data_IF_556639687476
#
_entry.id   IF_556639687476
#
_cell.length_a   1.000
_cell.length_b   1.000
_cell.length_c   1.000
_cell.angle_alpha   90.00
_cell.angle_beta   90.00
_cell.angle_gamma   90.00
#
_symmetry.space_group_name_H-M   'P 1'
#
loop_
_entity.id
_entity.type
_entity.pdbx_description
1 polymer ?
#
# COMPACT_ATOMS: atom_id res chain seq x y z
N UNK A 1 -12.81 -17.85 -44.00
CA UNK A 1 -11.74 -18.73 -43.40
C UNK A 1 -9.86 -17.45 -42.98
N UNK A 2 -10.39 -16.81 -41.80
CA UNK A 2 -9.36 -15.97 -41.55
C UNK A 2 -8.65 -16.15 -40.55
N UNK A 3 -7.22 -16.27 -40.58
CA UNK A 3 -6.34 -16.53 -40.18
C UNK A 3 -5.95 -15.04 -38.99
N UNK A 4 -6.25 -15.02 -37.90
CA UNK A 4 -5.80 -14.34 -37.05
C UNK A 4 -4.12 -14.25 -37.09
N UNK A 5 -4.06 -13.77 -37.44
CA UNK A 5 -2.56 -13.43 -36.77
C UNK A 5 -2.29 -12.70 -35.68
N UNK A 6 -1.75 -13.37 -34.30
CA UNK A 6 -1.35 -13.27 -33.11
C UNK A 6 -0.10 -12.36 -33.22
N UNK A 7 -0.19 -11.02 -33.76
CA UNK A 7 0.78 -10.51 -33.60
C UNK A 7 1.73 -10.48 -31.85
N UNK A 8 2.40 -10.85 -31.80
CA UNK A 8 3.26 -11.22 -30.85
C UNK A 8 3.81 -9.57 -30.31
N UNK A 9 3.08 -8.81 -29.14
CA UNK A 9 3.69 -7.48 -29.02
C UNK A 9 4.74 -8.10 -27.75
N UNK A 10 6.05 -7.93 -28.37
CA UNK A 10 7.09 -7.98 -27.65
C UNK A 10 6.51 -6.75 -26.61
N UNK A 11 6.26 -7.33 -25.67
CA UNK A 11 6.54 -6.16 -24.55
C UNK A 11 8.01 -5.46 -24.41
N UNK A 12 7.64 -4.50 -24.64
CA UNK A 12 9.25 -3.98 -24.18
C UNK A 12 9.24 -3.41 -23.36
N UNK A 13 10.33 -4.05 -22.48
CA UNK A 13 10.60 -3.62 -21.12
C UNK A 13 10.37 -2.21 -20.77
N UNK A 14 10.37 -1.95 -20.17
CA UNK A 14 10.17 -0.07 -20.08
C UNK A 14 10.96 0.02 -18.58
N UNK A 15 12.19 0.92 -18.12
CA UNK A 15 12.56 1.43 -17.13
C UNK A 15 11.75 2.11 -16.17
N UNK A 16 11.17 2.14 -15.00
CA UNK A 16 11.03 3.27 -14.17
C UNK A 16 11.68 4.15 -13.73
N UNK A 17 12.84 4.54 -14.15
CA UNK A 17 13.56 5.34 -14.53
C UNK A 17 13.43 5.96 -15.84
N UNK A 18 12.60 5.57 -16.90
CA UNK A 18 12.63 6.73 -18.26
C UNK A 18 11.18 6.82 -17.82
N UNK A 19 10.30 6.43 -16.83
CA UNK A 19 9.11 7.42 -16.65
C UNK A 19 9.23 8.70 -15.92
N UNK A 20 10.50 8.65 -14.67
CA UNK A 20 10.82 9.69 -14.63
C UNK A 20 10.47 9.32 -12.70
N UNK A 21 10.37 7.85 -12.37
CA UNK A 21 9.84 7.47 -11.26
C UNK A 21 10.81 7.06 -10.16
N UNK A 22 10.67 6.93 -8.98
CA UNK A 22 11.70 6.48 -7.90
C UNK A 22 11.54 5.09 -7.62
N UNK A 23 12.84 4.84 -6.65
CA UNK A 23 12.22 2.99 -5.87
C UNK A 23 11.68 3.55 -4.55
N UNK A 24 11.68 3.04 -4.04
CA UNK A 24 11.48 3.39 -2.10
C UNK A 24 12.72 3.23 -1.35
N UNK A 25 13.66 3.09 -2.34
CA UNK A 25 15.14 2.81 -1.39
C UNK A 25 15.72 3.94 -0.29
N UNK A 26 15.59 4.83 -0.82
CA UNK A 26 16.04 6.59 -0.43
C UNK A 26 15.06 6.99 -0.04
N UNK A 27 13.63 7.15 -0.17
CA UNK A 27 12.54 7.07 0.26
C UNK A 27 12.23 6.40 1.83
N UNK A 28 12.02 5.50 1.72
CA UNK A 28 12.57 4.76 3.22
C UNK A 28 13.28 5.06 4.10
N UNK A 29 14.56 5.25 3.92
CA UNK A 29 15.84 5.61 4.64
C UNK A 29 15.36 7.30 5.15
N UNK A 30 15.13 8.31 4.02
CA UNK A 30 14.97 9.55 4.98
C UNK A 30 13.65 9.36 5.68
N UNK A 31 12.74 8.41 5.33
CA UNK A 31 11.15 8.28 6.05
C UNK A 31 11.27 7.98 7.64
N UNK A 32 12.34 7.08 7.65
CA UNK A 32 13.03 6.28 9.00
C UNK A 32 13.79 7.35 9.94
N UNK A 33 14.87 8.20 9.47
CA UNK A 33 15.37 8.92 9.54
C UNK A 33 14.34 9.84 10.20
N UNK A 34 13.95 10.69 9.80
CA UNK A 34 13.03 11.70 9.67
C UNK A 34 11.76 11.22 11.37
N UNK A 35 11.30 10.14 11.33
CA UNK A 35 10.16 9.25 11.68
C UNK A 35 9.14 10.08 11.23
N UNK A 36 9.20 9.87 10.06
CA UNK A 36 7.74 9.78 9.29
C UNK A 36 7.25 9.03 8.60
N UNK A 37 6.00 8.67 7.97
CA UNK A 37 5.63 7.89 7.19
C UNK A 37 5.31 8.58 5.65
N UNK A 38 5.59 7.56 4.36
CA UNK A 38 4.70 7.80 3.12
C UNK A 38 3.88 7.41 3.46
N UNK A 39 2.71 8.49 2.85
CA UNK A 39 1.52 7.98 1.84
C UNK A 39 1.74 7.38 1.09
N UNK A 40 1.31 5.63 1.02
CA UNK A 40 1.00 5.02 -0.29
C UNK A 40 -0.79 4.94 -0.58
N UNK A 41 -1.38 5.74 -1.73
CA UNK A 41 -2.40 5.87 -2.09
C UNK A 41 -2.95 4.84 -3.46
N UNK A 42 -3.81 3.99 -3.25
CA UNK A 42 -4.32 3.32 -3.94
C UNK A 42 -5.29 4.28 -5.25
N UNK A 43 -4.70 4.41 -6.09
CA UNK A 43 -5.98 4.99 -7.45
C UNK A 43 -6.32 4.13 -8.61
N UNK A 44 -7.14 4.36 -8.82
CA UNK A 44 -8.24 3.87 -9.95
C UNK A 44 -8.38 4.70 -11.29
N UNK A 45 -8.30 5.97 -11.07
CA UNK A 45 -8.95 6.83 -12.13
C UNK A 45 -7.92 8.01 -11.93
N UNK A 46 -7.83 8.97 -13.01
CA UNK A 46 -7.22 10.21 -13.14
C UNK A 46 -7.95 11.24 -12.01
N UNK A 47 -8.95 11.60 -11.99
CA UNK A 47 -9.13 12.39 -10.83
C UNK A 47 -8.54 11.89 -9.07
N UNK A 48 -8.64 10.68 -8.69
CA UNK A 48 -7.92 10.79 -7.64
C UNK A 48 -6.10 10.57 -7.76
N UNK A 49 -5.52 10.44 -9.09
CA UNK A 49 -4.70 10.30 -9.41
C UNK A 49 -4.16 12.10 -9.29
N UNK A 50 -5.02 13.03 -10.07
CA UNK A 50 -4.84 14.68 -9.86
C UNK A 50 -4.51 14.84 -7.94
N UNK A 51 -6.02 14.68 -7.55
CA UNK A 51 -6.14 15.09 -6.26
C UNK A 51 -4.86 14.73 -5.49
N UNK A 52 -4.40 13.29 -5.43
CA UNK A 52 -2.94 12.88 -4.94
C UNK A 52 -1.92 13.59 -5.24
N UNK A 53 -1.64 13.75 -6.53
CA UNK A 53 -0.42 14.45 -6.21
C UNK A 53 -0.54 16.53 -6.16
N UNK A 54 -1.74 16.70 -6.48
CA UNK A 54 -1.94 18.22 -5.78
C UNK A 54 -1.66 18.26 -4.41
N UNK A 55 -2.19 17.72 -3.51
CA UNK A 55 -1.87 17.59 -2.36
C UNK A 55 -0.24 16.91 -1.86
N UNK A 56 0.18 16.28 -2.61
CA UNK A 56 1.49 16.32 -1.84
C UNK A 56 2.58 16.96 -2.68
N UNK A 57 1.77 17.92 -3.63
CA UNK A 57 3.25 18.75 -3.98
C UNK A 57 2.77 19.96 -3.23
N UNK A 58 1.72 20.22 -2.22
CA UNK A 58 1.17 21.51 -1.72
C UNK A 58 2.29 21.21 -0.63
N UNK A 59 1.80 20.10 0.17
CA UNK A 59 2.80 19.62 1.57
C UNK A 59 3.87 19.23 1.40
N UNK A 60 4.69 19.25 0.59
CA UNK A 60 5.83 19.16 -0.38
C UNK A 60 6.08 17.23 0.12
N UNK A 61 5.03 16.53 0.16
CA UNK A 61 5.49 15.53 0.66
C UNK A 61 5.71 14.75 -1.14
N UNK A 62 7.30 13.32 -0.76
CA UNK A 62 7.12 12.17 -1.19
C UNK A 62 5.74 11.61 -1.29
N UNK A 63 5.39 10.52 -2.26
CA UNK A 63 4.35 9.59 -2.83
C UNK A 63 4.43 8.47 -3.14
N UNK A 64 3.99 7.26 -2.22
CA UNK A 64 3.30 6.26 -3.24
C UNK A 64 2.24 5.94 -4.23
N UNK A 65 2.29 5.87 -5.52
CA UNK A 65 1.39 5.82 -6.10
C UNK A 65 0.90 4.27 -6.48
N UNK A 66 -0.11 3.78 -5.67
CA UNK A 66 -0.54 1.86 -5.34
C UNK A 66 -1.70 1.61 -6.24
N UNK A 67 -1.25 0.41 -6.89
CA UNK A 67 -1.90 -0.20 -7.81
C UNK A 67 -2.38 -1.72 -7.57
N UNK A 68 -3.56 -1.91 -7.36
CA UNK A 68 -4.03 -3.14 -6.86
C UNK A 68 -4.28 -3.64 -8.40
N UNK A 69 -4.34 -5.66 -7.90
CA UNK A 69 -4.66 -6.49 -9.31
C UNK A 69 -6.11 -6.12 -10.19
N UNK A 70 -7.14 -5.61 -8.72
CA UNK A 70 -8.29 -5.02 -9.50
C UNK A 70 -8.00 -3.91 -10.42
N UNK A 71 -7.52 -2.94 -9.62
CA UNK A 71 -7.22 -1.36 -10.46
C UNK A 71 -6.47 -1.78 -11.33
N UNK A 72 -5.72 -2.71 -12.20
CA UNK A 72 -4.70 -2.88 -12.68
C UNK A 72 -5.81 -3.47 -14.34
N UNK A 73 -6.89 -4.37 -13.91
CA UNK A 73 -8.20 -5.12 -14.57
C UNK A 73 -9.01 -3.81 -14.85
N UNK A 74 -9.14 -3.07 -14.19
CA UNK A 74 -10.51 -2.04 -14.06
C UNK A 74 -9.79 -1.16 -15.54
N UNK A 75 -8.68 -0.27 -14.81
CA UNK A 75 -7.46 0.83 -15.59
C UNK A 75 -7.17 0.61 -16.80
N UNK A 76 -6.11 -0.51 -16.71
CA UNK A 76 -5.46 -1.05 -18.05
C UNK A 76 -4.25 -0.95 -17.83
N UNK A 77 -3.46 -2.01 -17.54
CA UNK A 77 -2.15 -1.16 -17.27
C UNK A 77 -1.12 -0.59 -17.79
N UNK A 78 -1.51 -0.29 -19.57
CA UNK A 78 -0.61 0.53 -20.23
C UNK A 78 -1.24 1.95 -19.94
N UNK A 79 -2.45 2.25 -19.76
CA UNK A 79 -3.12 3.32 -19.05
C UNK A 79 -2.38 3.97 -17.89
N UNK A 80 -2.36 2.82 -17.18
CA UNK A 80 -1.90 3.10 -15.89
C UNK A 80 -0.35 3.60 -15.38
N UNK A 81 0.14 3.60 -16.14
CA UNK A 81 1.67 3.39 -16.28
C UNK A 81 1.73 4.79 -17.42
N UNK A 82 1.34 5.40 -17.98
CA UNK A 82 0.75 6.80 -18.46
C UNK A 82 0.51 7.52 -17.90
N UNK A 83 -0.01 7.62 -16.61
CA UNK A 83 -1.16 7.84 -15.71
C UNK A 83 0.16 8.36 -14.87
N UNK A 84 1.03 7.29 -14.55
CA UNK A 84 1.97 7.52 -13.90
C UNK A 84 3.57 8.63 -14.46
N UNK A 85 3.43 8.48 -15.14
CA UNK A 85 4.31 9.28 -16.15
C UNK A 85 3.83 10.39 -15.74
N UNK A 86 2.77 10.74 -16.14
CA UNK A 86 1.99 12.04 -16.21
C UNK A 86 1.46 12.90 -15.14
N UNK A 87 1.78 11.93 -13.79
CA UNK A 87 1.89 12.40 -12.45
C UNK A 87 2.88 13.12 -11.96
N UNK A 88 4.20 12.60 -12.54
CA UNK A 88 5.72 13.04 -12.01
C UNK A 88 5.61 14.41 -13.18
N UNK A 89 5.10 14.63 -14.41
CA UNK A 89 5.21 15.74 -15.20
C UNK A 89 4.09 17.14 -14.47
N UNK A 90 2.80 16.52 -14.18
CA UNK A 90 1.93 17.23 -13.50
C UNK A 90 2.51 17.60 -11.96
N UNK A 91 3.16 17.25 -10.89
CA UNK A 91 3.74 17.55 -10.09
C UNK A 91 4.79 18.67 -10.61
N UNK A 92 5.95 18.71 -11.35
CA UNK A 92 6.61 19.80 -12.04
C UNK A 92 5.48 21.23 -12.33
N UNK A 93 4.87 21.10 -13.18
CA UNK A 93 3.78 22.06 -13.90
C UNK A 93 3.22 22.87 -12.71
N UNK A 94 3.09 22.00 -11.37
CA UNK A 94 1.87 22.80 -10.04
C UNK A 94 3.83 23.55 -9.42
N UNK A 95 4.62 23.33 -9.98
CA UNK A 95 6.34 23.58 -9.51
C UNK A 95 7.32 22.98 -8.31
N UNK A 96 6.77 21.45 -8.01
CA UNK A 96 7.57 21.14 -7.29
C UNK A 96 8.06 19.54 -7.87
N UNK A 97 9.15 19.30 -7.69
CA UNK A 97 9.78 17.71 -7.77
C UNK A 97 9.85 17.25 -7.28
N UNK A 98 8.59 16.79 -6.52
CA UNK A 98 8.55 15.73 -5.41
C UNK A 98 9.14 13.51 -6.05
N UNK A 99 9.54 13.06 -5.05
CA UNK A 99 9.89 11.65 -5.38
C UNK A 99 8.03 11.35 -5.27
N UNK A 100 8.21 10.18 -6.52
CA UNK A 100 7.03 9.18 -6.45
C UNK A 100 7.60 7.88 -6.91
N UNK A 101 7.17 7.13 -6.49
CA UNK A 101 6.95 5.55 -6.57
C UNK A 101 5.46 5.24 -7.52
N UNK A 102 5.71 4.22 -8.29
CA UNK A 102 4.35 3.29 -8.92
C UNK A 102 4.68 1.52 -7.87
N UNK A 103 3.69 1.34 -7.31
CA UNK A 103 4.14 0.24 -6.78
C UNK A 103 2.79 -1.00 -6.86
N UNK A 104 3.25 -2.14 -7.25
CA UNK A 104 1.98 -2.90 -7.08
C UNK A 104 1.49 -3.77 -5.87
N UNK A 105 0.35 -3.26 -5.38
CA UNK A 105 0.19 -3.13 -3.99
C UNK A 105 -0.61 -5.25 -3.68
N UNK A 106 -0.31 -5.64 -3.67
CA UNK A 106 -0.97 -7.14 -2.18
C UNK A 106 -0.70 -8.03 -4.28
N UNK A 107 0.26 -7.89 -4.61
CA UNK A 107 0.61 -9.36 -5.71
C UNK A 107 0.50 -10.76 -5.37
N UNK A 108 -0.16 -11.00 -6.15
CA UNK A 108 -0.02 -12.73 -5.52
C UNK A 108 0.31 -13.85 -6.25
N UNK A 109 1.37 -13.16 -7.08
CA UNK A 109 1.69 -14.48 -7.87
C UNK A 109 3.06 -14.05 -8.41
N UNK A 110 4.23 -14.35 -9.14
CA UNK A 110 5.63 -14.04 -9.40
C UNK A 110 5.32 -13.86 -11.13
N UNK A 111 4.50 -14.16 -11.21
CA UNK A 111 3.82 -13.64 -12.84
C UNK A 111 3.30 -12.29 -13.24
N UNK A 112 2.65 -11.89 -12.21
CA UNK A 112 1.94 -10.45 -11.59
C UNK A 112 3.17 -9.10 -11.08
N UNK A 113 4.14 -9.68 -10.52
CA UNK A 113 4.99 -8.59 -10.04
C UNK A 113 6.12 -8.95 -11.45
N UNK A 114 6.60 -9.42 -11.71
CA UNK A 114 7.08 -9.65 -13.00
C UNK A 114 6.39 -9.09 -14.29
N UNK A 115 5.28 -9.47 -14.66
CA UNK A 115 4.38 -7.95 -15.28
C UNK A 115 4.52 -6.35 -14.83
N UNK A 116 4.52 -6.27 -13.86
CA UNK A 116 4.72 -5.00 -13.38
C UNK A 116 6.05 -4.55 -13.80
N UNK A 117 7.15 -5.24 -12.97
CA UNK A 117 8.72 -5.00 -13.41
C UNK A 117 8.92 -4.42 -14.30
N UNK A 118 8.22 -5.32 -15.65
CA UNK A 118 8.42 -5.21 -17.10
C UNK A 118 7.65 -4.35 -17.26
N UNK A 119 6.87 -3.63 -16.55
CA UNK A 119 6.00 -2.35 -17.38
C UNK A 119 6.26 -1.15 -16.65
N UNK A 120 7.75 -0.84 -15.67
CA UNK A 120 8.08 0.30 -15.23
C UNK A 120 7.68 0.82 -14.05
N UNK A 121 7.02 -0.34 -13.32
CA UNK A 121 6.98 0.01 -12.16
C UNK A 121 8.53 -0.27 -11.24
N UNK A 122 8.53 0.82 -10.03
CA UNK A 122 9.34 1.15 -9.45
C UNK A 122 9.35 0.15 -8.13
N UNK A 123 8.35 -0.40 -7.67
CA UNK A 123 7.92 -1.34 -6.09
C UNK A 123 7.32 -2.06 -6.80
N UNK A 124 7.40 -3.37 -5.84
CA UNK A 124 6.36 -4.13 -6.34
C UNK A 124 6.04 -5.28 -4.78
N UNK A 125 5.10 -5.28 -4.33
CA UNK A 125 4.77 -6.04 -3.21
C UNK A 125 4.46 -7.87 -3.78
N UNK A 126 4.88 -8.79 -2.79
CA UNK A 126 4.19 -10.24 -2.68
C UNK A 126 3.61 -10.22 -2.07
N UNK A 127 2.47 -11.06 -2.01
CA UNK A 127 1.76 -11.70 -0.85
C UNK A 127 1.94 -12.87 -0.54
N UNK A 128 2.49 -13.13 0.14
CA UNK A 128 2.47 -14.91 0.30
C UNK A 128 1.99 -15.10 1.69
N UNK A 129 1.31 -14.26 2.78
CA UNK A 129 1.17 -14.51 3.64
C UNK A 129 0.24 -15.50 4.19
N UNK A 130 -0.72 -15.63 3.20
CA UNK A 130 -1.59 -17.01 3.28
C UNK A 130 -0.80 -18.58 3.30
N UNK A 131 0.19 -18.08 2.78
CA UNK A 131 0.66 -19.54 2.53
C UNK A 131 1.33 -20.12 3.42
N UNK A 132 1.97 -21.41 3.83
CA UNK A 132 3.07 -21.59 4.81
C UNK A 132 4.43 -21.17 4.21
N UNK A 133 4.65 -20.62 5.43
CA UNK A 133 6.06 -19.96 5.91
C UNK A 133 7.21 -20.16 5.41
N UNK A 134 7.66 -21.54 4.78
CA UNK A 134 8.40 -21.60 4.04
C UNK A 134 8.53 -21.12 1.88
N UNK A 135 7.50 -21.61 1.94
CA UNK A 135 6.33 -21.13 0.67
C UNK A 135 6.84 -19.87 0.41
N UNK A 136 5.99 -18.95 1.44
CA UNK A 136 6.21 -17.56 1.50
C UNK A 136 7.35 -17.07 1.26
N UNK A 137 8.60 -17.53 1.74
CA UNK A 137 9.83 -17.40 1.83
C UNK A 137 10.43 -17.61 0.69
N UNK A 138 9.90 -18.83 0.12
CA UNK A 138 10.58 -19.08 -1.60
C UNK A 138 9.80 -18.46 -2.80
N UNK A 139 8.51 -18.16 -2.58
CA UNK A 139 7.73 -17.10 -3.44
C UNK A 139 8.40 -15.79 -3.36
N UNK A 140 8.74 -15.37 -2.27
CA UNK A 140 9.34 -13.61 -1.75
C UNK A 140 10.91 -13.68 -2.55
N UNK A 141 11.24 -14.41 -2.06
CA UNK A 141 12.70 -14.73 -2.84
C UNK A 141 12.63 -14.64 -4.41
N UNK A 142 11.90 -15.31 -4.90
CA UNK A 142 11.84 -15.29 -6.16
C UNK A 142 11.41 -13.90 -6.94
N UNK A 143 10.23 -13.54 -6.31
CA UNK A 143 10.33 -12.33 -6.64
C UNK A 143 11.86 -11.38 -6.59
N UNK A 144 12.16 -11.04 -5.51
CA UNK A 144 13.10 -10.53 -5.11
C UNK A 144 14.72 -10.46 -5.99
N UNK A 145 14.84 -11.92 -6.39
CA UNK A 145 15.46 -12.22 -7.59
C UNK A 145 15.42 -11.81 -8.86
N UNK A 146 14.37 -11.76 -9.30
CA UNK A 146 13.66 -10.68 -10.61
C UNK A 146 13.72 -9.32 -10.47
N UNK A 147 12.99 -8.64 -9.41
CA UNK A 147 12.65 -7.49 -9.25
C UNK A 147 14.24 -6.74 -9.16
N UNK A 148 15.20 -7.13 -8.30
CA UNK A 148 16.61 -6.26 -8.22
C UNK A 148 17.65 -6.31 -9.25
N UNK A 149 17.52 -7.24 -10.30
CA UNK A 149 18.11 -6.92 -11.72
C UNK A 149 17.71 -5.72 -12.46
N UNK A 150 16.74 -5.34 -12.07
CA UNK A 150 16.22 -4.28 -12.68
C UNK A 150 16.15 -2.83 -11.56
N UNK A 151 16.52 -2.60 -10.07
CA UNK A 151 16.66 -2.15 -9.28
C UNK A 151 15.39 -1.70 -8.54
N UNK A 152 14.50 -2.23 -9.07
CA UNK A 152 12.89 -2.28 -8.06
C UNK A 152 12.92 -2.81 -7.11
N UNK A 153 12.16 -2.16 -5.87
CA UNK A 153 11.89 -2.76 -4.68
C UNK A 153 11.13 -3.71 -4.24
N UNK A 154 11.60 -4.68 -3.22
CA UNK A 154 10.34 -5.23 -3.28
C UNK A 154 10.00 -5.49 -1.86
N UNK A 155 8.67 -5.55 -1.74
CA UNK A 155 7.84 -5.42 0.07
C UNK A 155 7.51 -6.90 0.19
N UNK A 156 7.46 -7.52 1.24
CA UNK A 156 7.11 -9.10 1.47
C UNK A 156 6.26 -8.85 2.66
N UNK A 157 5.35 -9.58 3.33
CA UNK A 157 4.30 -9.70 4.40
C UNK A 157 4.50 -10.75 5.25
N UNK A 158 4.52 -10.88 6.65
CA UNK A 158 4.13 -11.68 7.36
C UNK A 158 3.30 -11.14 8.16
N UNK A 159 2.55 -12.00 8.90
CA UNK A 159 1.19 -12.24 9.22
C UNK A 159 -0.12 -11.85 8.46
N UNK A 160 -1.16 -12.34 8.55
CA UNK A 160 -2.89 -11.95 8.10
C UNK A 160 -3.47 -11.13 8.69
N UNK A 161 -3.53 -9.66 7.52
CA UNK A 161 -4.24 -8.81 8.38
C UNK A 161 -5.88 -9.05 7.47
N UNK A 162 -6.91 -9.23 8.75
CA UNK A 162 -8.26 -8.98 8.49
C UNK A 162 -8.81 -8.25 7.38
N UNK A 163 -9.90 -8.86 6.86
CA UNK A 163 -10.96 -7.62 6.34
C UNK A 163 -10.69 -8.02 4.52
N UNK A 164 -11.66 -7.12 3.96
CA UNK A 164 -11.01 -7.52 2.25
C UNK A 164 -11.00 -6.10 1.61
N UNK A 165 -9.95 -6.28 0.79
CA UNK A 165 -9.65 -5.15 0.17
C UNK A 165 -9.37 -5.76 -1.41
N UNK A 166 -10.18 -5.50 -2.54
CA UNK A 166 -9.91 -5.96 -3.99
C UNK A 166 -10.39 -7.20 -3.93
N UNK A 167 -9.16 -8.17 -4.17
CA UNK A 167 -9.19 -9.35 -4.50
C UNK A 167 -8.46 -10.42 -2.69
N UNK A 168 -7.96 -9.27 -1.80
CA UNK A 168 -7.53 -9.83 -0.79
C UNK A 168 -9.08 -10.22 0.15
N UNK A 169 -8.72 -11.62 0.81
CA UNK A 169 -10.13 -11.82 2.09
C UNK A 169 -9.53 -12.32 2.95
N UNK A 170 -8.99 -11.97 4.03
CA UNK A 170 -9.37 -13.31 5.36
C UNK A 170 -10.31 -12.73 6.91
N UNK A 171 -10.90 -13.48 7.14
CA UNK A 171 -12.02 -13.69 8.28
C UNK A 171 -10.94 -13.52 9.30
N UNK A 172 -9.80 -13.76 9.61
CA UNK A 172 -9.10 -13.84 11.18
C UNK A 172 -7.85 -13.17 10.46
N UNK A 173 -7.01 -11.79 11.11
CA UNK A 173 -5.96 -11.40 11.59
C UNK A 173 -4.79 -12.90 12.28
N UNK A 174 -3.79 -12.37 12.05
CA UNK A 174 -2.96 -13.22 12.59
C UNK A 174 -1.95 -12.53 12.61
N UNK A 175 -1.33 -11.99 13.81
CA UNK A 175 -0.43 -10.74 14.11
C UNK A 175 0.80 -11.60 13.88
N UNK A 176 1.83 -10.47 13.20
CA UNK A 176 3.26 -10.87 13.02
C UNK A 176 3.92 -11.65 14.49
N UNK A 177 4.78 -12.64 14.03
CA UNK A 177 5.47 -13.30 15.12
C UNK A 177 6.78 -12.21 15.16
N UNK A 178 7.59 -11.57 15.84
CA UNK A 178 8.70 -10.78 15.76
C UNK A 178 9.65 -11.86 15.73
N UNK A 179 9.92 -13.44 16.11
CA UNK A 179 10.87 -14.03 15.95
C UNK A 179 11.12 -14.21 14.62
N UNK A 180 10.42 -14.66 13.65
CA UNK A 180 10.21 -14.75 12.51
C UNK A 180 10.64 -13.81 11.40
N UNK A 181 11.01 -12.95 11.76
CA UNK A 181 11.19 -11.07 11.09
C UNK A 181 12.52 -11.27 10.56
N UNK A 182 13.57 -11.49 11.70
CA UNK A 182 14.75 -11.63 10.84
C UNK A 182 15.19 -12.96 10.16
N UNK A 183 14.94 -13.73 10.44
CA UNK A 183 14.73 -14.94 8.98
C UNK A 183 14.09 -14.70 8.10
N UNK A 184 13.04 -14.28 7.83
CA UNK A 184 12.26 -13.75 6.35
C UNK A 184 13.08 -12.94 5.74
N UNK A 185 13.55 -11.82 6.37
CA UNK A 185 14.32 -10.90 5.67
C UNK A 185 15.85 -11.17 5.29
N UNK A 186 16.20 -12.23 5.96
CA UNK A 186 17.78 -12.57 5.79
C UNK A 186 17.29 -13.47 4.81
N UNK A 187 16.54 -14.46 4.57
CA UNK A 187 15.79 -15.50 3.72
C UNK A 187 15.91 -14.72 2.17
N UNK A 188 15.02 -14.00 1.87
CA UNK A 188 14.20 -13.38 1.16
C UNK A 188 14.99 -12.09 0.71
N UNK A 189 15.46 -11.38 1.02
CA UNK A 189 16.18 -9.69 0.40
C UNK A 189 15.56 -9.02 0.45
N UNK A 190 14.29 -8.96 1.22
CA UNK A 190 13.00 -7.94 0.96
C UNK A 190 13.52 -6.47 0.98
N UNK A 191 13.56 -5.39 0.55
CA UNK A 191 13.69 -3.79 1.07
C UNK A 191 12.18 -3.38 2.14
N UNK A 192 11.24 -3.88 2.32
CA UNK A 192 10.85 -3.63 2.83
C UNK A 192 9.66 -5.07 3.75
N UNK A 193 8.99 -4.72 4.16
CA UNK A 193 8.46 -5.55 5.50
C UNK A 193 6.87 -5.28 5.88
N UNK A 194 5.80 -5.65 5.31
CA UNK A 194 4.80 -5.50 5.80
C UNK A 194 4.23 -6.36 6.97
N UNK A 195 4.10 -6.13 8.25
CA UNK A 195 3.45 -6.62 9.16
C UNK A 195 2.35 -6.70 10.00
N UNK A 196 1.75 -7.55 10.39
CA UNK A 196 0.63 -7.84 10.96
C UNK A 196 0.23 -7.00 12.47
N UNK A 197 -0.32 -5.81 12.93
CA UNK A 197 -0.26 -5.58 14.19
C UNK A 197 -1.80 -5.18 14.44
N UNK A 198 -2.80 -5.30 14.45
CA UNK A 198 -4.44 -4.87 14.39
C UNK A 198 -4.73 -4.18 13.75
N UNK A 199 -4.40 -3.83 12.54
CA UNK A 199 -5.17 -3.31 11.74
C UNK A 199 -5.51 -4.27 10.21
N UNK A 200 -6.67 -3.62 9.84
CA UNK A 200 -7.82 -4.04 8.69
C UNK A 200 -8.14 -3.66 7.41
N UNK A 201 -8.33 -4.74 6.28
CA UNK A 201 -8.89 -4.19 5.36
C UNK A 201 -9.98 -3.76 5.40
N UNK A 202 -10.14 -2.20 4.11
CA UNK A 202 -11.64 -2.29 3.96
C UNK A 202 -12.52 -1.31 4.95
N UNK A 203 -13.55 -0.23 5.06
CA UNK A 203 -13.98 0.72 5.94
C UNK A 203 -14.51 0.42 7.38
N UNK A 204 -14.29 -0.59 7.55
CA UNK A 204 -15.24 -1.22 8.79
C UNK A 204 -14.18 -2.31 9.37
N UNK A 205 -12.97 -1.84 9.62
CA UNK A 205 -11.53 -2.22 10.12
C UNK A 205 -11.93 -2.78 11.50
N UNK A 206 -12.72 -2.73 12.64
CA UNK A 206 -12.74 -2.89 13.86
C UNK A 206 -14.72 -3.20 14.05
N UNK A 207 -15.27 -4.24 14.91
CA UNK A 207 -16.10 -4.75 15.20
C UNK A 207 -16.25 -3.33 16.09
N UNK A 208 -17.70 -3.20 16.36
CA UNK A 208 -18.13 -2.39 17.57
C UNK A 208 -17.97 -2.80 18.47
N UNK A 209 -17.96 -4.24 18.83
CA UNK A 209 -17.73 -5.21 20.19
C UNK A 209 -16.35 -4.83 20.46
N UNK A 210 -15.06 -4.55 19.71
CA UNK A 210 -13.67 -4.25 20.23
C UNK A 210 -13.49 -2.78 20.35
N UNK A 211 -14.78 -1.30 20.10
CA UNK A 211 -14.69 -0.81 20.27
C UNK A 211 -14.93 0.38 21.46
N UNK A 212 -14.46 0.87 21.89
CA UNK A 212 -15.25 1.81 23.31
C UNK A 212 -15.66 3.03 22.61
N UNK A 213 -16.88 3.96 23.64
CA UNK A 213 -16.88 5.05 22.72
C UNK A 213 -16.56 6.22 24.11
N UNK A 214 -16.54 6.86 23.21
CA UNK A 214 -15.87 8.18 23.98
C UNK A 214 -17.25 8.65 24.96
N UNK A 215 -17.16 10.23 25.45
CA UNK A 215 -18.40 11.10 25.71
C UNK A 215 -18.98 11.74 25.02
N UNK A 216 -18.51 11.61 23.88
CA UNK A 216 -19.30 12.25 22.48
C UNK A 216 -20.21 10.79 21.71
N UNK A 217 -20.41 9.62 22.61
CA UNK A 217 -20.91 8.54 21.87
C UNK A 217 -20.07 7.89 20.33
N UNK A 218 -18.87 8.49 19.91
CA UNK A 218 -18.03 7.98 18.89
C UNK A 218 -17.24 6.94 19.28
N UNK A 219 -17.16 5.89 18.34
CA UNK A 219 -16.52 4.62 18.00
C UNK A 219 -14.84 4.75 18.46
N UNK A 220 -14.02 4.14 19.59
CA UNK A 220 -13.06 4.23 19.64
C UNK A 220 -12.23 2.91 19.74
N UNK A 221 -11.53 2.40 18.50
CA UNK A 221 -11.24 1.32 18.06
C UNK A 221 -9.62 1.02 19.02
N UNK A 222 -9.71 -0.50 19.31
CA UNK A 222 -8.56 -0.44 20.19
C UNK A 222 -7.20 -0.28 20.21
N UNK A 223 -5.81 -0.05 20.83
CA UNK A 223 -4.60 0.45 20.45
C UNK A 223 -4.52 -0.78 19.45
N UNK A 224 -3.19 0.03 18.55
CA UNK A 224 -2.61 -1.34 17.50
C UNK A 224 -1.39 -2.17 18.35
N UNK A 225 -1.31 -3.28 18.00
CA UNK A 225 0.00 -4.20 19.01
C UNK A 225 1.39 -3.61 18.76
N UNK A 226 1.53 -2.14 19.48
CA UNK A 226 2.39 -1.64 19.26
C UNK A 226 3.68 -2.27 20.00
N UNK A 227 3.61 -3.21 20.84
CA UNK A 227 4.40 -4.65 21.54
C UNK A 227 4.94 -4.98 20.37
N UNK A 228 4.47 -5.64 19.48
CA UNK A 228 4.70 -6.62 18.53
C UNK A 228 5.82 -5.73 17.65
N UNK A 229 5.23 -4.46 17.35
CA UNK A 229 5.95 -3.12 16.64
C UNK A 229 7.62 -2.87 17.24
N UNK A 230 7.39 -2.37 18.26
CA UNK A 230 8.46 -2.47 18.76
C UNK A 230 9.35 -3.72 19.22
N UNK A 231 8.79 -4.90 19.34
CA UNK A 231 9.78 -6.15 19.16
C UNK A 231 10.35 -6.30 18.13
N UNK A 232 9.67 -6.05 16.62
CA UNK A 232 10.20 -6.02 15.44
C UNK A 232 11.09 -4.73 15.07
N UNK A 233 11.24 -3.83 15.54
CA UNK A 233 12.17 -2.60 15.52
C UNK A 233 13.25 -2.71 16.23
N UNK A 234 13.42 -3.38 16.89
CA UNK A 234 14.17 -4.05 18.00
C UNK A 234 14.68 -4.97 17.17
N UNK A 235 14.26 -6.07 16.88
CA UNK A 235 15.11 -7.06 16.00
C UNK A 235 15.66 -6.87 14.48
N UNK A 236 14.85 -6.35 14.16
CA UNK A 236 15.36 -5.05 12.44
C UNK A 236 15.57 -3.17 13.04
N UNK A 237 16.60 -2.90 13.54
CA UNK A 237 16.78 -1.65 13.38
C UNK A 237 16.95 -1.15 12.29
N UNK A 238 16.07 0.04 12.16
CA UNK A 238 16.10 0.77 10.69
C UNK A 238 15.75 -0.11 9.09
N UNK A 239 15.18 -0.78 9.70
CA UNK A 239 14.62 -1.71 8.26
C UNK A 239 13.28 -1.24 8.31
N UNK A 240 12.95 -0.76 6.86
CA UNK A 240 11.37 -0.10 6.16
C UNK A 240 10.44 -1.44 7.07
N UNK A 241 9.58 -0.83 7.66
CA UNK A 241 8.37 -1.50 7.93
C UNK A 241 6.97 -0.50 7.30
N UNK A 242 6.20 -1.56 6.62
CA UNK A 242 4.61 -1.28 6.23
C UNK A 242 3.51 -1.29 7.26
N UNK A 243 2.47 -0.61 6.85
CA UNK A 243 1.43 -0.77 7.49
C UNK A 243 0.35 -1.18 6.41
N UNK A 244 -0.72 -2.26 6.12
CA UNK A 244 -1.36 -2.32 5.66
C UNK A 244 -2.41 -1.85 6.37
N UNK A 245 -4.02 -1.48 5.61
CA UNK A 245 -5.08 -1.42 6.11
C UNK A 245 -5.63 -0.36 6.70
N UNK A 246 -4.86 0.71 7.14
CA UNK A 246 -4.30 1.85 8.01
C UNK A 246 -5.43 3.20 7.49
N UNK A 247 -6.04 3.65 6.25
CA UNK A 247 -6.87 4.07 6.25
C UNK A 247 -7.67 4.78 7.61
N UNK A 248 -7.90 6.01 7.98
CA UNK A 248 -8.44 6.95 9.00
C UNK A 248 -9.79 6.81 9.08
N UNK A 249 -10.37 6.47 8.27
CA UNK A 249 -12.26 6.13 7.57
C UNK A 249 -12.54 7.55 8.26
N UNK A 250 -12.43 8.82 7.33
CA UNK A 250 -12.99 10.24 7.62
C UNK A 250 -14.44 10.34 8.01
N UNK A 251 -14.66 10.63 9.09
CA UNK A 251 -16.06 10.20 9.77
C UNK A 251 -17.04 11.25 9.06
N UNK A 252 -16.34 12.75 8.83
CA UNK A 252 -17.77 13.56 7.30
C UNK A 252 -18.10 13.01 6.47
N UNK A 253 -17.19 12.30 5.92
CA UNK A 253 -17.27 10.95 4.31
C UNK A 253 -18.59 10.47 4.68
N UNK A 254 -18.26 9.18 5.59
CA UNK A 254 -19.00 8.24 6.39
C UNK A 254 -20.21 8.81 6.47
N UNK A 255 -20.70 10.09 7.04
CA UNK A 255 -21.62 10.85 7.63
C UNK A 255 -22.56 11.39 6.59
N UNK A 256 -21.86 11.79 5.38
CA UNK A 256 -22.20 12.02 4.04
C UNK A 256 -22.51 11.18 3.21
N UNK A 257 -21.99 10.02 2.75
CA UNK A 257 -22.94 8.97 2.75
C UNK A 257 -24.23 8.22 3.30
N UNK A 258 -24.21 8.57 4.45
CA UNK A 258 -25.34 7.70 5.15
C UNK A 258 -26.25 8.72 5.13
N UNK A 259 -26.14 10.53 5.22
CA UNK A 259 -27.24 11.20 5.01
C UNK A 259 -27.77 11.07 3.71
N UNK A 260 -27.21 10.33 2.27
CA UNK A 260 -27.96 10.18 1.28
C UNK A 260 -28.08 8.90 0.83
N UNK A 261 -28.78 7.99 1.75
CA UNK A 261 -28.89 6.58 1.74
C UNK A 261 -27.85 5.95 1.73
N UNK A 262 -26.63 5.68 1.89
CA UNK A 262 -25.63 4.72 2.35
C UNK A 262 -26.16 4.47 3.83
N UNK A 263 -25.28 3.07 3.89
CA UNK A 263 -25.60 2.35 4.50
C UNK A 263 -23.98 1.99 5.85
N UNK A 264 -23.15 2.72 6.67
CA UNK A 264 -22.04 2.31 6.83
C UNK A 264 -22.32 3.11 8.64
N UNK A 265 -22.98 2.56 9.43
CA UNK A 265 -23.11 2.98 10.46
C UNK A 265 -22.19 2.58 11.64
N UNK A 266 -20.72 1.78 11.20
CA UNK A 266 -19.70 1.67 12.69
C UNK A 266 -18.55 1.51 11.25
N UNK A 267 -18.77 2.51 10.32
CA UNK A 267 -17.20 2.10 9.51
C UNK A 267 -16.41 3.03 10.68
N UNK A 268 -15.21 2.58 10.67
CA UNK A 268 -14.26 3.26 11.73
C UNK A 268 -12.70 3.05 10.95
N UNK A 269 -12.05 3.70 11.34
CA UNK A 269 -10.65 3.36 10.80
C UNK A 269 -8.96 3.42 12.22
N UNK A 270 -8.21 3.49 11.28
CA UNK A 270 -7.24 3.84 12.41
C UNK A 270 -6.77 5.40 12.38
N UNK A 271 -6.92 5.60 14.16
CA UNK A 271 -6.60 7.16 14.49
C UNK A 271 -4.77 7.18 14.03
N UNK A 272 -5.11 8.62 13.33
CA UNK A 272 -3.95 8.93 13.24
C UNK A 272 -3.06 9.53 13.91
N UNK A 273 -3.43 9.22 15.39
CA UNK A 273 -2.12 9.17 16.18
C UNK A 273 -1.72 8.08 16.84
N UNK A 274 -2.35 7.17 16.33
CA UNK A 274 -1.60 5.85 16.59
C UNK A 274 -0.68 5.55 15.22
N UNK A 275 -1.05 6.50 13.95
CA UNK A 275 -0.09 6.05 12.63
C UNK A 275 0.84 6.57 12.75
N UNK A 276 0.94 7.92 13.65
CA UNK A 276 2.21 8.91 13.99
C UNK A 276 3.32 8.48 15.08
N UNK A 277 2.44 7.27 15.91
CA UNK A 277 3.27 6.83 17.13
C UNK A 277 3.90 5.44 15.98
N UNK A 278 3.52 4.90 15.25
CA UNK A 278 4.08 4.26 14.44
C UNK A 278 5.45 4.53 13.91
N UNK A 279 4.91 5.77 13.68
CA UNK A 279 5.61 6.10 12.13
C UNK A 279 7.67 6.49 13.00
N UNK A 280 7.15 6.56 14.44
CA UNK A 280 8.62 6.50 15.38
C UNK A 280 9.37 5.42 15.74
N UNK A 281 8.60 4.17 15.30
CA UNK A 281 9.30 3.04 14.98
C UNK A 281 9.64 2.08 13.79
N UNK A 282 10.38 2.90 12.82
CA UNK A 282 10.07 2.22 11.68
C UNK A 282 9.17 2.05 10.77
N UNK A 283 8.03 2.28 11.14
CA UNK A 283 6.88 2.70 9.89
C UNK A 283 7.26 3.99 9.16
N UNK A 284 7.46 3.29 7.75
CA UNK A 284 7.99 4.59 6.64
C UNK A 284 6.96 4.41 5.76
N UNK A 285 5.57 3.48 5.61
CA UNK A 285 4.81 3.43 4.68
C UNK A 285 3.67 2.91 5.28
N UNK A 286 2.19 3.78 4.69
CA UNK A 286 1.11 3.66 5.63
C UNK A 286 0.29 3.48 3.83
N UNK A 287 -0.43 2.54 3.68
CA UNK A 287 -1.29 2.15 2.71
C UNK A 287 -3.02 2.82 2.94
N UNK A 288 -3.33 3.42 2.13
CA UNK A 288 -4.41 4.44 2.18
C UNK A 288 -5.50 4.29 0.65
N UNK A 289 -6.69 3.11 0.96
CA UNK A 289 -7.56 2.85 -0.28
C UNK A 289 -9.11 3.42 0.43
N UNK A 290 -9.02 3.03 0.99
CA UNK A 290 -10.53 3.29 1.76
C UNK A 290 -11.08 4.83 1.81
N UNK A 291 -9.97 5.65 2.46
CA UNK A 291 -10.55 7.24 2.55
C UNK A 291 -10.57 7.95 1.09
N UNK A 292 -9.99 7.94 -0.16
CA UNK A 292 -9.94 8.28 -1.21
C UNK A 292 -11.71 7.44 -1.84
N UNK A 293 -12.12 6.14 -1.52
CA UNK A 293 -12.78 5.83 -2.28
C UNK A 293 -14.43 6.60 -1.18
N UNK A 294 -13.94 6.72 0.11
CA UNK A 294 -15.03 7.55 0.51
C UNK A 294 -15.40 9.25 0.35
N UNK A 295 -14.40 9.49 0.42
CA UNK A 295 -14.09 10.81 -0.01
C UNK A 295 -14.63 11.15 -1.74
N UNK A 296 -14.84 10.22 -2.48
CA UNK A 296 -15.65 10.37 -3.86
C UNK A 296 -16.83 9.81 -3.82
N UNK A 297 -17.13 8.71 -3.19
CA UNK A 297 -18.53 8.39 -2.87
C UNK A 297 -19.20 9.51 -2.26
N UNK A 298 -18.62 9.71 -1.43
CA UNK A 298 -19.66 10.86 -0.54
C UNK A 298 -20.04 12.49 -1.27
N UNK A 299 -18.76 12.44 -2.03
CA UNK A 299 -18.87 13.64 -2.82
C UNK A 299 -20.07 13.76 -4.13
N UNK A 300 -20.30 12.37 -4.81
CA UNK A 300 -20.71 12.06 -5.82
C UNK A 300 -22.57 11.90 -5.55
N UNK A 301 -22.34 11.35 -4.54
CA UNK A 301 -23.83 10.79 -3.91
C UNK A 301 -24.77 12.71 -3.30
#
# INVERSE_FOLDING_TARGET
>A
IGTHKFLNYYIIMVSYKELGLVNTREMFAKAIKGGYAIPAFNFNNMEQMQAIISACVECSSPVILQVSSGARKYANQTLLRYMAQGAVEYAKELGKNIPICLHLDHGNSFELCKSCVDMGFSSVMIDGSSLPYEENVALTKKVVDYAHQFDVTVEGELGVLAGVEDEVSAEQAHYTRPEEVIDFVSKTGVDSLAISIGTSHGANKFKPEQCTRNEQGILVPPPLRFDVLEEVSKRLPGFPIVLHGSSSVPQEYVKMINDHGGKMPNAIGVPEEQLREAAKLSVCKINIDSDLRLAMTGTIR
#
